data_IF_652315306703
#
_entry.id   IF_652315306703
#
_cell.length_a   1.000
_cell.length_b   1.000
_cell.length_c   1.000
_cell.angle_alpha   90.00
_cell.angle_beta   90.00
_cell.angle_gamma   90.00
#
_symmetry.space_group_name_H-M   'P 1'
#
loop_
_entity.id
_entity.type
_entity.pdbx_description
1 polymer ?
#
# COMPACT_ATOMS: atom_id res chain seq x y z
N UNK A 1 14.84 12.87 0.42
CA UNK A 1 14.08 12.51 -0.33
C UNK A 1 12.56 11.12 0.30
N UNK A 2 13.58 9.86 0.09
CA UNK A 2 12.97 8.81 0.63
C UNK A 2 12.47 8.83 2.19
N UNK A 3 13.54 9.30 3.19
CA UNK A 3 12.71 9.37 4.38
C UNK A 3 11.94 10.41 4.87
N UNK A 4 12.27 11.60 4.24
CA UNK A 4 10.81 12.56 4.12
C UNK A 4 9.62 11.97 4.00
N UNK A 5 9.10 11.08 2.83
CA UNK A 5 8.21 10.11 2.34
C UNK A 5 7.45 9.52 2.85
N UNK A 6 8.47 8.40 4.38
CA UNK A 6 8.41 7.62 5.43
C UNK A 6 7.72 8.81 6.04
N UNK A 7 8.02 9.53 6.63
CA UNK A 7 7.88 10.60 7.67
C UNK A 7 6.20 11.26 7.23
N UNK A 8 5.86 11.82 5.91
CA UNK A 8 4.61 11.83 5.42
C UNK A 8 3.45 10.53 5.74
N UNK A 9 3.73 9.33 5.10
CA UNK A 9 3.14 8.34 5.25
C UNK A 9 2.96 8.58 6.69
N UNK A 10 3.69 8.12 7.45
CA UNK A 10 3.56 7.95 9.23
C UNK A 10 2.46 9.01 9.41
N UNK A 11 2.72 10.68 9.53
CA UNK A 11 2.03 11.33 9.48
C UNK A 11 0.82 11.43 8.87
N UNK A 12 0.14 11.04 7.86
CA UNK A 12 -0.92 10.76 7.00
C UNK A 12 -1.50 9.72 8.09
N UNK A 13 -1.06 8.41 8.30
CA UNK A 13 -1.61 7.40 9.30
C UNK A 13 -2.08 8.15 10.78
N UNK A 14 -1.37 8.62 11.27
CA UNK A 14 -1.78 9.28 12.48
C UNK A 14 -2.88 10.15 12.72
N UNK A 15 -2.75 11.06 11.14
CA UNK A 15 -3.92 11.81 11.24
C UNK A 15 -5.07 11.24 10.72
N UNK A 16 -4.95 10.46 9.55
CA UNK A 16 -6.42 9.31 9.44
C UNK A 16 -6.89 8.46 10.32
N UNK A 17 -6.16 8.09 11.28
CA UNK A 17 -6.38 7.03 12.10
C UNK A 17 -7.64 6.94 12.73
N UNK A 18 -8.24 8.15 13.74
CA UNK A 18 -9.10 8.78 14.27
C UNK A 18 -10.27 8.76 13.48
N UNK A 19 -10.30 8.83 12.06
CA UNK A 19 -11.49 8.79 11.00
C UNK A 19 -11.63 6.99 10.63
N UNK A 20 -10.83 6.38 10.69
CA UNK A 20 -10.42 4.84 10.12
C UNK A 20 -11.47 4.67 11.07
N UNK A 21 -11.26 4.83 12.13
CA UNK A 21 -11.77 3.73 13.53
C UNK A 21 -12.84 4.42 14.18
N UNK A 22 -13.01 5.56 14.33
CA UNK A 22 -14.06 6.38 15.00
C UNK A 22 -15.19 7.03 13.75
N UNK A 23 -14.86 7.39 13.05
CA UNK A 23 -16.13 7.30 11.92
C UNK A 23 -16.21 8.36 11.26
N UNK A 24 -17.24 8.84 9.84
CA UNK A 24 -16.85 10.55 9.79
C UNK A 24 -17.16 11.28 10.61
N UNK A 25 -17.78 11.41 11.35
CA UNK A 25 -18.31 12.82 11.97
C UNK A 25 -16.75 14.04 12.26
N UNK A 26 -15.97 13.19 13.40
CA UNK A 26 -15.12 14.02 14.31
C UNK A 26 -14.20 14.10 13.81
N UNK A 27 -13.51 13.29 12.97
CA UNK A 27 -12.12 13.47 12.14
C UNK A 27 -11.81 14.15 10.78
N UNK A 28 -12.87 14.43 10.39
CA UNK A 28 -12.72 15.30 8.53
C UNK A 28 -11.31 15.60 8.74
N UNK A 29 -11.17 16.68 9.68
CA UNK A 29 -10.00 17.70 9.63
C UNK A 29 -8.73 16.45 9.50
N UNK A 30 -8.59 15.49 10.01
CA UNK A 30 -7.58 14.90 10.19
C UNK A 30 -7.32 14.15 8.98
N UNK A 31 -8.39 13.58 8.38
CA UNK A 31 -8.45 12.94 6.93
C UNK A 31 -7.96 13.62 5.86
N UNK A 32 -8.76 15.07 5.85
CA UNK A 32 -7.95 16.27 4.92
C UNK A 32 -6.37 16.68 4.91
N UNK A 33 -5.99 16.27 6.25
CA UNK A 33 -4.51 16.53 6.73
C UNK A 33 -4.22 15.25 6.23
N UNK A 34 -4.20 14.08 6.46
CA UNK A 34 -4.00 12.58 5.58
C UNK A 34 -4.01 12.83 4.18
N UNK A 35 -4.93 13.51 3.20
CA UNK A 35 -4.14 13.58 2.00
C UNK A 35 -3.36 14.78 1.34
N UNK A 36 -3.56 15.59 2.41
CA UNK A 36 -2.25 16.50 1.94
C UNK A 36 -0.68 15.74 1.54
N UNK A 37 -0.72 15.31 3.20
CA UNK A 37 0.50 14.34 3.46
C UNK A 37 1.04 13.19 2.24
N UNK A 38 -0.27 12.64 1.97
CA UNK A 38 -0.35 11.45 1.24
C UNK A 38 0.02 12.09 -0.52
N UNK A 39 -0.27 13.27 -0.74
CA UNK A 39 -0.27 14.21 -2.07
C UNK A 39 1.14 14.38 -2.16
N UNK A 40 1.99 14.89 -1.08
CA UNK A 40 3.03 15.33 -1.17
C UNK A 40 4.02 13.68 -0.93
N UNK A 41 3.93 12.76 -0.49
CA UNK A 41 4.39 11.78 -0.66
C UNK A 41 4.81 10.89 -1.51
N UNK A 42 2.95 10.82 -2.47
CA UNK A 42 3.02 10.44 -3.87
C UNK A 42 3.40 11.41 -4.73
N UNK A 43 3.88 12.67 -4.69
CA UNK A 43 4.58 13.34 -5.56
C UNK A 43 6.01 13.80 -5.57
N UNK A 44 6.78 12.84 -4.21
CA UNK A 44 8.16 12.55 -4.15
C UNK A 44 8.53 11.12 -4.91
N UNK A 45 7.73 10.18 -4.51
CA UNK A 45 7.94 8.87 -5.56
C UNK A 45 6.32 7.98 -5.47
N UNK A 46 6.16 7.57 -6.25
CA UNK A 46 4.90 6.87 -6.85
C UNK A 46 4.67 5.56 -5.32
N UNK A 47 5.74 5.27 -5.58
CA UNK A 47 5.86 3.66 -4.61
C UNK A 47 5.44 3.84 -3.28
N UNK A 48 5.30 5.37 -2.68
CA UNK A 48 4.37 5.28 -1.61
C UNK A 48 3.28 5.04 -1.17
N UNK A 49 2.28 4.62 -2.80
CA UNK A 49 0.73 4.11 -2.08
C UNK A 49 1.11 2.43 -1.29
N UNK A 50 1.81 2.07 -2.31
CA UNK A 50 1.98 0.40 -1.58
C UNK A 50 2.32 0.67 -0.38
N UNK A 51 3.40 1.98 0.34
CA UNK A 51 3.86 2.17 1.32
C UNK A 51 2.62 2.04 2.46
N UNK A 52 1.57 3.37 2.11
CA UNK A 52 0.32 3.67 2.52
C UNK A 52 -0.66 2.23 2.81
N UNK A 53 -0.71 1.61 1.99
CA UNK A 53 -1.87 0.28 2.03
C UNK A 53 -1.15 -0.51 2.87
N UNK A 54 0.06 -1.12 2.86
CA UNK A 54 0.68 -1.62 4.11
C UNK A 54 0.39 -1.23 5.33
N UNK A 55 0.87 0.19 5.96
CA UNK A 55 0.31 0.74 7.05
C UNK A 55 -1.02 0.88 7.12
N UNK A 56 -1.78 0.85 6.24
CA UNK A 56 -3.23 0.94 6.32
C UNK A 56 -3.63 -0.36 6.61
N UNK A 57 -3.42 -1.62 6.05
CA UNK A 57 -3.35 -2.82 6.74
C UNK A 57 -2.61 -3.55 7.77
N UNK A 58 -1.99 -2.69 8.13
CA UNK A 58 -0.82 -3.33 9.37
C UNK A 58 -2.01 -2.46 10.66
N UNK A 59 -2.36 -1.20 10.37
CA UNK A 59 -2.98 -0.37 11.68
C UNK A 59 -4.56 -1.34 11.66
N UNK A 60 -5.27 -1.44 10.89
CA UNK A 60 -6.44 -2.39 10.78
C UNK A 60 -6.02 -3.41 11.25
N UNK A 61 -5.04 -4.24 11.34
CA UNK A 61 -4.64 -6.19 11.69
C UNK A 61 -4.96 -5.76 13.12
N UNK A 62 -3.62 -4.54 13.74
CA UNK A 62 -3.55 -4.30 15.33
C UNK A 62 -4.85 -3.83 15.75
N UNK A 63 -6.07 -3.32 14.98
CA UNK A 63 -7.32 -2.77 15.50
C UNK A 63 -7.99 -4.13 15.89
N UNK A 64 -8.31 -4.84 14.65
CA UNK A 64 -8.73 -6.49 14.40
C UNK A 64 -8.16 -7.64 15.65
N UNK A 65 -7.17 -7.19 16.02
CA UNK A 65 -5.69 -8.26 17.14
C UNK A 65 -6.49 -7.94 18.36
N UNK A 66 -6.42 -6.46 18.46
CA UNK A 66 -7.19 -6.25 20.08
C UNK A 66 -8.01 -5.80 20.45
N UNK A 67 -9.59 -6.50 19.40
CA UNK A 67 -10.66 -6.61 19.54
C UNK A 67 -11.25 -7.80 19.82
N UNK A 68 -12.29 -8.14 20.57
CA UNK A 68 -13.01 -10.05 20.46
C UNK A 68 -12.95 -10.19 19.36
N UNK A 69 -12.67 -11.83 19.32
CA UNK A 69 -12.73 -12.38 17.98
C UNK A 69 -14.03 -12.23 16.95
N UNK A 70 -15.00 -12.10 18.49
CA UNK A 70 -16.81 -12.19 17.38
C UNK A 70 -17.22 -10.85 17.29
N UNK A 71 -16.49 -9.74 17.66
CA UNK A 71 -17.28 -8.60 17.78
C UNK A 71 -17.68 -7.93 16.73
N UNK A 72 -16.73 -7.39 15.49
CA UNK A 72 -17.19 -7.34 14.36
C UNK A 72 -17.89 -8.06 13.42
N UNK A 73 -19.13 -7.12 12.96
CA UNK A 73 -19.71 -7.22 12.10
C UNK A 73 -18.92 -6.86 10.95
N UNK A 74 -19.06 -7.54 9.85
CA UNK A 74 -18.42 -6.99 8.38
C UNK A 74 -18.54 -5.88 7.89
N UNK A 75 -19.70 -4.96 8.58
CA UNK A 75 -19.93 -3.72 7.50
C UNK A 75 -19.09 -3.05 8.14
N UNK A 76 -18.67 -2.81 9.74
CA UNK A 76 -17.82 -2.30 10.30
C UNK A 76 -16.31 -2.55 9.88
N UNK A 77 -15.80 -3.35 9.19
CA UNK A 77 -14.82 -4.10 8.37
C UNK A 77 -14.10 -2.98 7.32
N UNK A 78 -15.34 -3.64 6.25
CA UNK A 78 -15.85 -2.07 5.52
C UNK A 78 -15.69 -1.42 5.17
N UNK A 79 -16.19 -0.82 6.42
CA UNK A 79 -16.29 0.77 6.57
C UNK A 79 -14.85 1.25 7.11
N UNK A 80 -14.29 0.41 7.92
CA UNK A 80 -12.30 0.98 8.21
C UNK A 80 -12.05 0.97 6.70
N UNK A 81 -12.44 -0.03 6.30
CA UNK A 81 -11.48 -0.31 4.60
C UNK A 81 -11.15 1.52 3.79
N UNK A 82 -12.37 1.16 3.40
CA UNK A 82 -13.19 2.22 2.92
C UNK A 82 -12.90 3.85 3.35
N UNK A 83 -12.88 4.14 4.51
CA UNK A 83 -12.56 5.43 5.12
C UNK A 83 -10.44 5.52 5.40
N UNK A 84 -10.12 4.40 4.80
CA UNK A 84 -8.51 4.09 4.55
C UNK A 84 -8.20 4.78 3.26
N UNK A 85 -9.14 3.79 3.07
CA UNK A 85 -8.55 3.93 1.19
C UNK A 85 -9.28 5.44 0.56
N UNK A 86 -10.16 5.88 1.13
CA UNK A 86 -10.76 7.44 0.29
C UNK A 86 -9.27 8.41 0.37
N UNK A 87 -8.36 8.43 1.28
CA UNK A 87 -7.50 9.59 1.40
C UNK A 87 -6.09 9.45 0.50
N UNK A 88 -6.23 8.24 0.31
CA UNK A 88 -5.41 7.74 -1.05
C UNK A 88 -6.11 7.80 -2.64
N UNK A 89 -6.74 7.77 -2.80
CA UNK A 89 -7.97 7.97 -4.02
C UNK A 89 -7.67 9.54 -3.71
N UNK A 90 -8.15 10.58 -3.37
CA UNK A 90 -7.79 11.81 -3.03
C UNK A 90 -6.57 12.34 -3.38
N UNK A 91 -5.57 11.96 -2.67
CA UNK A 91 -4.37 12.34 -2.71
C UNK A 91 -4.03 12.22 -4.19
N UNK A 92 -4.01 11.16 -5.00
CA UNK A 92 -3.60 10.28 -6.07
C UNK A 92 -4.51 11.75 -7.43
N UNK A 93 -6.01 11.98 -7.14
CA UNK A 93 -6.71 12.71 -7.74
C UNK A 93 -6.10 14.48 -7.82
N UNK A 94 -6.04 14.76 -6.67
CA UNK A 94 -5.41 16.19 -5.96
C UNK A 94 -3.89 16.32 -6.82
N UNK A 95 -3.29 14.99 -7.10
CA UNK A 95 -1.52 15.17 -7.47
C UNK A 95 -2.17 15.31 -9.07
N UNK A 96 -2.34 14.36 -9.36
CA UNK A 96 -2.94 14.50 -10.87
C UNK A 96 -3.31 16.19 -11.79
N UNK A 97 -4.60 16.54 -11.12
CA UNK A 97 -5.12 18.19 -10.92
C UNK A 97 -3.74 19.23 -10.72
N UNK A 98 -2.96 19.01 -9.66
CA UNK A 98 -1.91 19.88 -9.34
C UNK A 98 -0.94 20.07 -11.02
N UNK A 99 -0.26 18.20 -11.01
CA UNK A 99 0.51 18.30 -12.34
C UNK A 99 -0.17 18.98 -13.28
N UNK A 100 -1.40 18.59 -13.72
CA UNK A 100 -1.95 18.91 -14.78
C UNK A 100 -2.21 20.82 -14.59
N UNK A 101 -1.99 21.03 -14.17
CA UNK A 101 -2.32 22.73 -13.67
C UNK A 101 -0.73 23.20 -13.87
N UNK A 102 0.37 22.36 -13.24
CA UNK A 102 1.50 23.44 -13.43
C UNK A 102 1.94 22.64 -14.77
N UNK A 103 1.85 22.12 -15.45
CA UNK A 103 2.45 21.71 -16.49
C UNK A 103 1.30 22.64 -17.80
N UNK A 104 0.29 23.18 -17.41
CA UNK A 104 -0.39 24.30 -18.11
C UNK A 104 0.15 25.38 -18.13
N UNK A 105 0.29 26.25 -16.84
CA UNK A 105 0.85 26.96 -16.03
C UNK A 105 2.01 27.66 -16.90
N UNK A 106 3.21 26.07 -16.85
CA UNK A 106 4.42 26.50 -17.49
C UNK A 106 4.03 26.34 -19.05
N UNK A 107 3.63 25.95 -20.19
CA UNK A 107 3.17 25.68 -21.46
C UNK A 107 3.81 24.13 -22.03
N UNK A 108 4.36 23.67 -20.68
CA UNK A 108 4.75 22.19 -21.02
C UNK A 108 3.92 21.31 -21.67
N UNK A 109 3.59 21.26 -22.57
CA UNK A 109 2.47 19.75 -22.86
C UNK A 109 2.62 18.68 -21.93
N UNK A 110 1.63 18.07 -20.84
CA UNK A 110 2.19 17.20 -20.31
C UNK A 110 2.78 15.71 -21.09
N UNK A 111 3.38 15.30 -21.12
CA UNK A 111 3.78 13.88 -21.82
C UNK A 111 3.26 13.20 -20.60
N UNK A 112 1.79 12.83 -21.01
CA UNK A 112 1.00 11.65 -20.28
C UNK A 112 1.62 10.00 -20.89
N UNK A 113 2.58 10.28 -21.95
CA UNK A 113 2.90 9.47 -22.57
C UNK A 113 3.58 8.35 -21.16
N UNK A 114 3.78 8.87 -20.08
CA UNK A 114 4.78 7.81 -19.10
C UNK A 114 3.30 6.91 -18.50
N UNK A 115 1.97 6.99 -18.33
CA UNK A 115 1.01 6.43 -17.63
C UNK A 115 0.55 5.88 -18.82
N UNK A 116 0.54 5.76 -19.89
CA UNK A 116 0.20 4.75 -21.01
C UNK A 116 1.21 3.57 -21.25
N UNK A 117 2.55 3.89 -21.10
CA UNK A 117 3.70 2.98 -21.25
C UNK A 117 3.94 2.42 -20.39
N UNK A 118 3.46 2.69 -18.71
CA UNK A 118 3.40 2.23 -17.14
C UNK A 118 2.35 1.15 -17.27
N UNK A 119 1.13 1.36 -17.52
CA UNK A 119 0.31 0.14 -17.50
C UNK A 119 0.02 -1.05 -18.64
N UNK A 120 0.49 -2.02 -18.47
CA UNK A 120 0.84 -2.88 -19.62
C UNK A 120 -0.24 -3.87 -19.62
N UNK A 121 -1.30 -4.33 -18.73
CA UNK A 121 -2.28 -4.72 -18.91
C UNK A 121 -3.02 -4.66 -20.24
N UNK A 122 -3.29 -3.83 -20.39
CA UNK A 122 -3.87 -3.09 -21.87
C UNK A 122 -2.79 -3.91 -23.51
N UNK A 123 -1.68 -4.47 -23.16
CA UNK A 123 -0.52 -4.04 -24.05
C UNK A 123 -0.35 -5.92 -24.09
N UNK A 124 -0.93 -6.69 -23.22
CA UNK A 124 -1.34 -8.57 -23.22
C UNK A 124 -2.16 -8.65 -24.34
N UNK A 125 -1.55 -9.55 -24.94
CA UNK A 125 -2.26 -10.39 -26.43
C UNK A 125 -3.71 -11.37 -25.37
N UNK A 126 -3.72 -11.69 -24.58
CA UNK A 126 -5.02 -12.35 -23.71
C UNK A 126 -4.46 -12.37 -21.79
N UNK A 127 -5.49 -12.68 -21.33
CA UNK A 127 -5.72 -12.68 -19.78
C UNK A 127 -4.90 -13.20 -19.25
N UNK A 128 -4.23 -14.67 -19.47
CA UNK A 128 -3.68 -15.50 -18.98
C UNK A 128 -2.48 -14.86 -19.34
N UNK A 129 -1.81 -14.27 -20.41
CA UNK A 129 -0.62 -13.67 -20.51
C UNK A 129 -0.80 -12.38 -19.50
N UNK A 130 -1.80 -11.60 -19.33
CA UNK A 130 -1.76 -10.57 -18.25
C UNK A 130 -1.42 -11.07 -16.90
N UNK A 131 -1.84 -12.20 -16.59
CA UNK A 131 -1.83 -12.66 -15.13
C UNK A 131 -0.61 -13.29 -14.88
N UNK A 132 -0.28 -14.08 -15.86
CA UNK A 132 0.73 -15.06 -15.51
C UNK A 132 2.16 -14.56 -15.61
N UNK A 133 2.63 -13.94 -16.74
CA UNK A 133 3.80 -13.13 -16.74
C UNK A 133 3.98 -12.36 -15.94
N UNK A 134 3.10 -11.29 -15.49
CA UNK A 134 3.68 -10.55 -13.77
C UNK A 134 3.60 -10.99 -13.25
N UNK A 135 2.89 -12.35 -12.60
CA UNK A 135 3.40 -13.37 -11.36
C UNK A 135 4.81 -13.86 -11.66
N UNK A 136 5.09 -14.33 -12.89
CA UNK A 136 6.23 -15.01 -13.56
C UNK A 136 7.42 -14.15 -12.88
N UNK A 137 7.43 -12.86 -13.70
CA UNK A 137 8.66 -11.48 -13.57
C UNK A 137 8.65 -11.21 -12.45
N UNK A 138 7.45 -11.15 -11.38
CA UNK A 138 7.36 -11.18 -9.47
C UNK A 138 8.42 -11.84 -9.18
N UNK A 139 7.79 -13.17 -9.41
CA UNK A 139 8.60 -14.08 -8.36
C UNK A 139 10.23 -14.58 -9.03
N UNK A 140 10.83 -14.10 -10.37
CA UNK A 140 11.82 -14.40 -10.81
C UNK A 140 12.50 -12.61 -10.17
N UNK A 141 12.17 -11.41 -10.28
CA UNK A 141 12.91 -10.15 -9.79
C UNK A 141 12.98 -10.23 -8.56
N UNK A 142 11.90 -10.48 -8.13
CA UNK A 142 11.42 -10.01 -6.59
C UNK A 142 12.46 -10.97 -5.27
N UNK A 143 12.34 -12.23 -5.74
CA UNK A 143 13.15 -12.89 -4.80
C UNK A 143 14.42 -13.01 -5.34
N UNK A 144 14.81 -13.17 -6.23
CA UNK A 144 16.76 -12.98 -7.18
C UNK A 144 17.10 -11.22 -7.14
N UNK A 145 16.04 -9.97 -7.74
CA UNK A 145 16.78 -9.22 -7.48
C UNK A 145 16.41 -8.08 -7.26
N UNK A 146 15.15 -7.91 -6.64
CA UNK A 146 14.73 -6.37 -5.68
C UNK A 146 15.33 -6.06 -4.97
N UNK A 147 15.93 -6.95 -4.13
CA UNK A 147 16.88 -6.15 -2.61
C UNK A 147 18.12 -6.63 -3.11
N UNK A 148 18.54 -6.74 -4.32
CA UNK A 148 20.34 -7.32 -4.26
C UNK A 148 21.32 -7.90 -3.66
N UNK A 149 20.49 -8.77 -2.08
CA UNK A 149 21.59 -9.20 -1.09
C UNK A 149 19.99 -10.15 -0.92
N UNK A 150 20.10 -11.65 -1.03
CA UNK A 150 19.60 -12.80 -0.47
C UNK A 150 19.10 -12.70 1.22
N UNK A 151 19.55 -12.39 1.72
CA UNK A 151 19.12 -12.13 3.38
C UNK A 151 18.21 -11.62 2.50
N UNK A 152 17.92 -10.37 2.43
CA UNK A 152 16.77 -8.97 2.28
C UNK A 152 15.55 -10.41 2.12
N UNK A 153 15.77 -10.85 0.99
CA UNK A 153 14.01 -11.75 0.31
C UNK A 153 13.90 -13.08 1.50
N UNK A 154 15.09 -13.44 2.08
CA UNK A 154 14.67 -14.48 3.09
C UNK A 154 14.18 -13.88 4.15
N UNK A 155 14.78 -12.58 4.56
CA UNK A 155 14.14 -11.81 5.82
C UNK A 155 12.53 -11.48 5.45
N UNK A 156 12.14 -11.10 4.41
CA UNK A 156 10.35 -10.83 3.95
C UNK A 156 10.01 -12.01 3.54
N UNK A 157 10.53 -13.23 3.45
CA UNK A 157 10.09 -14.37 3.44
C UNK A 157 9.64 -15.03 4.79
N UNK A 158 10.30 -14.86 5.68
CA UNK A 158 10.18 -14.93 7.19
C UNK A 158 9.11 -14.26 7.84
N UNK A 159 8.96 -12.71 7.52
CA UNK A 159 7.88 -11.84 7.88
C UNK A 159 6.66 -12.37 7.22
N UNK A 160 6.57 -13.13 6.01
CA UNK A 160 5.45 -13.72 5.40
C UNK A 160 4.69 -14.69 6.70
N UNK A 161 5.91 -15.39 6.97
CA UNK A 161 5.62 -16.68 7.52
C UNK A 161 4.93 -16.38 8.86
N UNK A 162 5.25 -15.57 9.40
CA UNK A 162 4.99 -15.19 10.88
C UNK A 162 3.58 -14.46 10.70
N UNK A 163 3.55 -13.55 10.12
CA UNK A 163 1.76 -12.88 9.52
C UNK A 163 1.24 -14.05 9.16
N UNK A 164 1.07 -15.36 8.54
CA UNK A 164 0.77 -16.60 8.51
C UNK A 164 0.59 -16.86 9.37
N UNK A 165 1.66 -17.16 10.25
CA UNK A 165 1.45 -17.96 11.74
C UNK A 165 0.39 -17.49 12.43
N UNK A 166 0.80 -15.92 12.39
CA UNK A 166 -0.15 -15.60 13.82
C UNK A 166 -1.55 -15.77 13.48
N UNK A 167 -2.02 -15.68 12.19
CA UNK A 167 -3.31 -15.76 11.36
C UNK A 167 -3.84 -17.31 11.86
N UNK A 168 -2.84 -18.46 11.33
CA UNK A 168 -3.45 -19.89 11.75
C UNK A 168 -3.51 -19.58 13.12
N UNK A 169 -3.02 -19.03 14.27
CA UNK A 169 -3.30 -18.93 16.10
C UNK A 169 -4.09 -17.95 16.59
N UNK A 170 -4.07 -16.96 15.82
CA UNK A 170 -4.77 -15.96 16.52
C UNK A 170 -6.57 -15.75 15.73
N UNK A 171 -7.05 -16.89 14.83
CA UNK A 171 -7.74 -16.79 13.78
C UNK A 171 -8.96 -15.60 13.94
N UNK A 172 -9.84 -15.27 12.72
CA UNK A 172 -10.76 -14.49 12.65
C UNK A 172 -11.14 -13.93 11.17
N UNK A 173 -12.27 -13.88 10.61
CA UNK A 173 -12.59 -13.36 9.40
C UNK A 173 -11.64 -12.25 8.86
N UNK A 174 -11.99 -11.17 9.91
CA UNK A 174 -11.29 -9.85 9.68
C UNK A 174 -9.85 -9.62 9.66
N UNK A 175 -9.06 -10.46 10.74
CA UNK A 175 -8.05 -10.50 10.81
C UNK A 175 -7.46 -10.90 9.37
N UNK A 176 -7.74 -12.30 8.89
CA UNK A 176 -7.54 -12.86 8.01
C UNK A 176 -7.42 -12.17 6.66
N UNK A 177 -8.49 -11.54 6.33
CA UNK A 177 -8.57 -10.36 5.25
C UNK A 177 -7.87 -9.15 5.56
N UNK A 178 -7.43 -8.73 6.52
CA UNK A 178 -6.00 -7.56 6.99
C UNK A 178 -4.74 -7.77 6.20
N UNK A 179 -4.57 -9.29 7.36
CA UNK A 179 -3.05 -10.01 7.01
C UNK A 179 -3.00 -10.53 5.20
N UNK A 180 -4.22 -11.08 4.65
CA UNK A 180 -3.99 -11.02 3.01
C UNK A 180 -3.93 -9.79 2.43
N UNK A 181 -4.56 -8.83 3.09
CA UNK A 181 -4.25 -7.02 2.55
C UNK A 181 -3.14 -6.91 2.50
N UNK A 182 -2.56 -7.24 3.86
CA UNK A 182 -1.01 -6.57 4.06
C UNK A 182 0.00 -7.51 3.64
N UNK A 183 -0.22 -8.61 3.12
CA UNK A 183 0.65 -9.16 1.63
C UNK A 183 0.41 -8.26 0.51
N UNK A 184 -0.84 -8.37 -0.12
CA UNK A 184 -1.28 -8.08 -1.57
C UNK A 184 -0.25 -6.80 -1.71
N UNK A 185 -0.55 -5.78 -0.57
CA UNK A 185 -0.53 -4.46 -0.51
C UNK A 185 1.34 -4.20 -1.01
N UNK A 186 2.17 -4.90 -0.22
CA UNK A 186 3.40 -4.52 -0.89
C UNK A 186 3.17 -4.99 -2.81
N UNK A 187 2.40 -5.67 -3.56
CA UNK A 187 2.51 -6.24 -5.00
C UNK A 187 1.32 -5.02 -5.89
N UNK A 188 0.94 -3.80 -4.99
CA UNK A 188 -0.20 -3.19 -5.69
C UNK A 188 -0.13 -2.67 -6.63
N UNK A 189 1.45 -1.86 -6.82
CA UNK A 189 1.92 -1.21 -7.83
C UNK A 189 2.06 -1.87 -9.04
N UNK A 190 3.00 -3.17 -8.93
CA UNK A 190 2.84 -4.27 -9.87
C UNK A 190 1.36 -4.48 -10.16
N UNK A 191 0.72 -5.05 -9.70
CA UNK A 191 -0.67 -6.11 -9.81
C UNK A 191 -1.41 -4.27 -10.77
N UNK A 192 -1.22 -3.12 -10.43
CA UNK A 192 -1.55 -1.87 -11.00
C UNK A 192 -1.03 -1.74 -12.47
N UNK A 193 0.13 -1.88 -12.25
CA UNK A 193 0.68 -1.94 -13.69
C UNK A 193 1.25 -2.89 -14.81
N UNK A 194 0.27 -4.50 -14.04
CA UNK A 194 0.12 -5.64 -14.60
C UNK A 194 1.64 -6.09 -15.25
N UNK A 195 2.70 -5.60 -14.10
CA UNK A 195 4.16 -6.17 -14.51
C UNK A 195 4.76 -6.74 -13.45
N UNK A 196 5.24 -7.56 -13.27
CA UNK A 196 6.75 -7.44 -11.84
C UNK A 196 8.17 -7.64 -12.16
N UNK A 197 8.07 -6.57 -13.19
CA UNK A 197 9.48 -5.54 -13.48
C UNK A 197 9.36 -4.86 -12.67
N UNK A 198 9.68 -4.61 -11.04
CA UNK A 198 10.01 -3.38 -10.33
C UNK A 198 10.81 -2.57 -10.56
N UNK A 199 11.41 -1.82 -10.30
CA UNK A 199 12.51 -1.14 -9.79
C UNK A 199 12.74 -1.71 -8.50
N UNK A 200 14.22 -1.46 -7.79
CA UNK A 200 13.75 -1.78 -6.41
C UNK A 200 13.86 0.05 -5.17
N UNK A 201 13.27 0.82 -6.00
CA UNK A 201 12.36 1.79 -5.22
C UNK A 201 11.14 1.55 -4.89
N UNK A 202 10.85 0.58 -5.64
CA UNK A 202 9.02 0.46 -5.74
C UNK A 202 8.86 -0.75 -4.56
N UNK A 203 9.96 -1.17 -3.91
CA UNK A 203 9.63 -2.39 -3.31
C UNK A 203 9.99 -1.60 -1.66
N UNK A 204 9.35 -0.17 -1.29
CA UNK A 204 9.79 0.44 -0.17
C UNK A 204 9.00 -0.03 0.87
N UNK A 205 7.94 -0.69 0.38
CA UNK A 205 6.75 -0.94 1.86
C UNK A 205 7.02 -1.78 2.24
N UNK A 206 8.57 -2.54 2.26
CA UNK A 206 8.76 -3.73 2.99
C UNK A 206 10.15 -3.16 4.36
N UNK A 207 10.03 -1.69 3.66
CA UNK A 207 10.78 -1.19 5.21
C UNK A 207 9.77 -0.77 6.41
N UNK A 208 8.48 -0.99 5.66
CA UNK A 208 7.68 -0.83 6.94
C UNK A 208 7.38 -2.03 6.96
N UNK A 209 6.89 -3.25 6.64
CA UNK A 209 6.67 -4.69 6.61
C UNK A 209 7.50 -5.32 7.39
N UNK A 210 8.31 -5.44 7.46
CA UNK A 210 9.50 -6.12 8.17
C UNK A 210 9.67 -5.74 9.21
N UNK A 211 9.59 -4.60 10.23
CA UNK A 211 9.39 -4.26 11.50
C UNK A 211 8.57 -4.67 12.02
N UNK A 212 7.35 -4.06 11.27
CA UNK A 212 5.84 -4.43 11.88
C UNK A 212 5.59 -6.17 12.10
N UNK A 213 6.16 -6.82 11.19
CA UNK A 213 5.98 -8.33 11.31
C UNK A 213 6.84 -9.05 12.55
N UNK A 214 8.32 -8.49 12.80
CA UNK A 214 8.75 -8.64 13.86
C UNK A 214 8.28 -8.00 15.16
N UNK A 215 7.68 -7.01 15.19
CA UNK A 215 6.76 -6.66 16.27
C UNK A 215 5.57 -7.33 16.48
N UNK A 216 5.16 -7.81 15.00
CA UNK A 216 3.76 -8.52 15.66
C UNK A 216 4.21 -10.11 16.63
N UNK A 217 5.31 -10.30 16.15
CA UNK A 217 5.65 -12.03 16.74
C UNK A 217 6.12 -11.74 18.00
N UNK A 218 6.51 -10.46 18.11
CA UNK A 218 7.03 -10.03 19.79
C UNK A 218 6.07 -9.67 20.67
N UNK A 219 4.47 -9.71 20.34
CA UNK A 219 3.54 -9.09 20.54
C UNK A 219 2.34 -10.40 21.07
#
# INVERSE_FOLDING_TARGET
GVGFGYLLCALALALALPHMLCGWRNSLPGACGAVVCLCFALGLYESFAPVWLTLLCAALLLDAAAAEPHSRKAGKIWGSILRGLWPLAAALVLRKGLTALLCAANGVSGQDGTASKTIFWFQRDSVRAAVVIPVREWLTNYLARAFGIPALALLALASWAVVLWVLRHRGGNGRALFAAGLIVSQFSLGILQGTGAQMARAVQCFAVFVPFAAWLWLA
#
